data_IF_516051791422
#
_entry.id   IF_516051791422
#
_cell.length_a   1.000
_cell.length_b   1.000
_cell.length_c   1.000
_cell.angle_alpha   90.00
_cell.angle_beta   90.00
_cell.angle_gamma   90.00
#
_symmetry.space_group_name_H-M   'P 1'
#
loop_
_entity.id
_entity.type
_entity.pdbx_description
1 polymer ?
#
# COMPACT_ATOMS: atom_id res chain seq x y z
N UNK A 1 -28.47 -6.16 -18.99
CA UNK A 1 -28.68 -6.74 -17.21
C UNK A 1 -27.91 -8.49 -17.63
N UNK A 2 -26.76 -8.75 -17.63
CA UNK A 2 -26.72 -10.27 -17.85
C UNK A 2 -24.94 -10.57 -17.27
N UNK A 3 -24.14 -9.63 -16.36
CA UNK A 3 -22.77 -9.89 -15.73
C UNK A 3 -23.20 -10.52 -14.16
N UNK A 4 -24.62 -10.82 -13.28
CA UNK A 4 -24.62 -11.34 -12.41
C UNK A 4 -24.41 -12.83 -12.31
N UNK A 5 -23.89 -13.49 -13.38
CA UNK A 5 -22.95 -14.71 -13.15
C UNK A 5 -21.38 -14.77 -12.70
N UNK A 6 -21.39 -14.75 -11.04
CA UNK A 6 -20.24 -14.74 -10.59
C UNK A 6 -19.26 -15.70 -11.19
N UNK A 7 -18.12 -15.29 -11.75
CA UNK A 7 -17.40 -15.91 -12.37
C UNK A 7 -16.36 -16.84 -11.23
N UNK A 8 -15.71 -16.44 -10.32
CA UNK A 8 -14.82 -17.18 -9.67
C UNK A 8 -15.69 -16.85 -8.17
N UNK A 9 -15.35 -18.02 -6.98
CA UNK A 9 -15.85 -18.21 -5.70
C UNK A 9 -14.82 -17.09 -4.61
N UNK A 10 -15.45 -16.17 -4.34
CA UNK A 10 -14.80 -14.66 -3.69
C UNK A 10 -13.89 -15.49 -2.53
N UNK A 11 -14.21 -16.85 -1.65
CA UNK A 11 -13.56 -16.69 -1.08
C UNK A 11 -11.62 -17.35 -1.89
N UNK A 12 -11.93 -17.61 -2.79
CA UNK A 12 -10.37 -18.35 -3.77
C UNK A 12 -9.59 -17.19 -3.86
N UNK A 13 -10.40 -16.03 -4.70
CA UNK A 13 -10.03 -14.13 -4.44
C UNK A 13 -9.47 -14.09 -3.23
N UNK A 14 -9.96 -14.31 -2.06
CA UNK A 14 -9.73 -13.88 -0.75
C UNK A 14 -8.35 -14.44 -0.22
N UNK A 15 -8.31 -15.62 -0.73
CA UNK A 15 -7.14 -16.61 -0.39
C UNK A 15 -5.74 -16.01 -1.33
N UNK A 16 -5.53 -15.92 -2.79
CA UNK A 16 -5.19 -15.08 -3.24
C UNK A 16 -5.08 -14.13 -2.80
N UNK A 17 -5.32 -13.15 -2.35
CA UNK A 17 -5.23 -11.84 -2.00
C UNK A 17 -4.75 -11.90 -0.68
N UNK A 18 -4.73 -12.68 0.52
CA UNK A 18 -4.10 -12.90 1.29
C UNK A 18 -2.50 -13.14 0.79
N UNK A 19 -2.14 -14.37 0.20
CA UNK A 19 -0.96 -15.00 -0.07
C UNK A 19 -0.06 -13.67 -0.88
N UNK A 20 -0.50 -13.15 -1.33
CA UNK A 20 -0.16 -11.66 -2.36
C UNK A 20 0.22 -10.77 -1.37
N UNK A 21 -0.56 -10.05 -0.18
CA UNK A 21 -0.37 -9.52 0.38
C UNK A 21 0.68 -9.74 1.50
N UNK A 22 0.35 -11.19 2.02
CA UNK A 22 2.00 -11.77 2.63
C UNK A 22 3.30 -11.84 2.44
N UNK A 23 3.14 -11.88 1.20
CA UNK A 23 4.69 -12.26 0.00
C UNK A 23 4.99 -10.67 -0.60
N UNK A 24 4.20 -9.92 -0.65
CA UNK A 24 4.76 -9.02 -0.72
C UNK A 24 5.21 -8.24 0.48
N UNK A 25 4.51 -8.09 1.59
CA UNK A 25 5.20 -7.89 3.24
C UNK A 25 6.24 -8.45 3.38
N UNK A 26 6.76 -9.87 3.22
CA UNK A 26 7.98 -10.43 3.54
C UNK A 26 9.17 -9.95 2.75
N UNK A 27 8.66 -9.51 1.22
CA UNK A 27 9.66 -9.06 0.48
C UNK A 27 10.04 -7.94 0.70
N UNK A 28 9.47 -6.84 1.38
CA UNK A 28 10.09 -5.93 1.45
C UNK A 28 11.40 -5.87 2.81
N UNK A 29 11.38 -6.41 3.60
CA UNK A 29 12.72 -6.94 4.24
C UNK A 29 13.82 -7.58 3.96
N UNK A 30 13.98 -8.23 2.68
CA UNK A 30 14.63 -8.49 1.88
C UNK A 30 15.76 -7.69 1.36
N UNK A 31 14.69 -5.69 1.30
CA UNK A 31 15.34 -5.33 0.20
C UNK A 31 16.23 -4.29 1.61
N UNK A 32 16.26 -4.66 2.76
CA UNK A 32 17.10 -3.92 4.07
C UNK A 32 18.42 -4.72 3.91
N UNK A 33 19.08 -4.33 2.89
CA UNK A 33 20.54 -4.87 2.74
C UNK A 33 21.70 -3.98 2.93
N UNK A 34 22.37 -4.57 4.03
CA UNK A 34 23.70 -3.82 4.14
C UNK A 34 24.86 -3.37 2.64
N UNK A 35 25.43 -2.19 3.53
CA UNK A 35 26.64 -1.76 2.07
C UNK A 35 27.16 -2.81 1.84
N UNK A 36 27.60 -3.02 0.44
CA UNK A 36 28.71 -4.05 -0.24
C UNK A 36 29.89 -3.96 0.34
N UNK A 37 30.44 -2.50 0.69
CA UNK A 37 31.71 -2.55 1.59
C UNK A 37 31.01 -2.67 2.99
N UNK A 38 30.64 -2.82 3.78
CA UNK A 38 29.86 -3.60 5.15
C UNK A 38 31.19 -4.10 5.91
N UNK A 39 32.19 -3.76 6.24
CA UNK A 39 33.18 -4.54 7.35
C UNK A 39 33.88 -3.73 8.16
N UNK A 40 32.66 -3.89 9.73
CA UNK A 40 32.71 -3.19 10.60
C UNK A 40 34.03 -4.20 11.64
N UNK A 41 35.00 -2.76 12.05
CA UNK A 41 35.74 -3.69 13.03
C UNK A 41 35.58 -3.47 14.47
N UNK A 42 34.54 -2.39 14.88
CA UNK A 42 34.01 -2.47 15.81
C UNK A 42 32.60 -2.42 16.27
N UNK A 43 31.69 -2.67 17.45
CA UNK A 43 30.61 -2.31 17.49
C UNK A 43 30.23 -1.00 17.49
N UNK A 44 30.96 0.05 17.49
CA UNK A 44 30.90 1.24 17.14
C UNK A 44 30.75 1.09 15.83
N UNK A 45 31.64 0.87 15.12
CA UNK A 45 31.25 1.07 13.44
C UNK A 45 30.08 0.16 13.07
N UNK A 46 29.71 -1.25 13.59
CA UNK A 46 28.57 -1.61 13.34
C UNK A 46 27.60 -1.04 13.34
N UNK A 47 27.31 -0.28 14.83
CA UNK A 47 26.30 0.33 15.08
C UNK A 47 26.40 1.85 13.97
N UNK A 48 27.18 2.22 13.90
CA UNK A 48 27.08 3.32 12.81
C UNK A 48 26.72 3.03 11.18
N UNK A 49 27.05 1.76 10.63
CA UNK A 49 26.29 1.26 9.67
C UNK A 49 24.87 0.73 9.97
N UNK A 50 24.37 0.54 10.88
CA UNK A 50 23.07 0.40 10.86
C UNK A 50 22.33 2.09 10.72
N UNK A 51 22.75 2.53 11.40
CA UNK A 51 22.44 4.04 11.65
C UNK A 51 22.15 4.47 9.75
N UNK A 52 23.02 4.38 9.12
CA UNK A 52 23.25 4.75 7.86
C UNK A 52 21.85 4.06 7.19
N UNK A 53 21.32 2.90 7.19
CA UNK A 53 19.91 2.26 7.12
C UNK A 53 18.83 2.99 7.12
N UNK A 54 18.71 3.93 8.04
CA UNK A 54 17.92 4.90 8.78
C UNK A 54 16.36 5.26 7.65
N UNK A 55 16.75 5.44 6.42
CA UNK A 55 16.17 5.73 5.38
C UNK A 55 15.20 4.97 4.46
N UNK A 56 16.16 3.68 4.51
CA UNK A 56 16.03 2.41 4.11
C UNK A 56 14.66 2.17 5.18
N UNK A 57 15.09 1.98 6.44
CA UNK A 57 13.77 0.78 7.31
C UNK A 57 12.67 2.26 7.08
N UNK A 58 13.29 3.24 7.39
CA UNK A 58 11.75 4.38 7.42
C UNK A 58 11.22 3.97 6.22
N UNK A 59 11.87 3.93 5.18
CA UNK A 59 11.00 3.49 3.47
C UNK A 59 10.28 2.19 3.73
N UNK A 60 10.76 0.92 4.46
CA UNK A 60 10.49 0.02 4.62
C UNK A 60 8.78 -0.42 5.74
N UNK A 61 9.18 1.05 6.83
CA UNK A 61 8.30 0.94 7.74
C UNK A 61 6.69 1.09 7.33
N UNK A 62 6.99 2.32 6.70
CA UNK A 62 6.06 2.73 5.83
C UNK A 62 5.11 2.22 4.20
N UNK A 63 6.23 1.55 4.07
CA UNK A 63 5.35 0.79 3.28
C UNK A 63 4.72 -0.68 3.51
N UNK A 64 5.08 -1.16 4.33
CA UNK A 64 4.77 -2.64 5.72
C UNK A 64 3.64 -1.84 6.05
N UNK A 65 3.69 -0.77 6.77
CA UNK A 65 1.98 -0.19 7.17
C UNK A 65 1.07 0.11 6.36
N UNK A 66 1.35 0.73 4.81
CA UNK A 66 0.50 0.86 4.29
C UNK A 66 -0.40 -0.75 3.40
N UNK A 67 0.76 -1.72 3.50
CA UNK A 67 0.09 -2.64 2.84
C UNK A 67 -0.44 -3.77 4.40
N UNK A 68 -0.44 -2.99 5.38
CA UNK A 68 -0.89 -4.01 6.37
C UNK A 68 -2.85 -2.99 6.38
N UNK A 69 -2.87 -1.94 6.35
CA UNK A 69 -3.82 -0.93 6.15
C UNK A 69 -4.61 -1.47 5.30
N UNK A 70 -4.46 -2.00 4.36
CA UNK A 70 -4.91 -2.11 3.20
C UNK A 70 -5.17 -3.81 3.40
N UNK A 71 -4.88 -4.62 3.61
CA UNK A 71 -5.04 -6.03 4.05
C UNK A 71 -5.81 -5.91 4.94
N UNK A 72 -5.97 -5.43 6.36
CA UNK A 72 -6.53 -5.56 7.32
C UNK A 72 -8.21 -4.48 6.78
N UNK A 73 -8.22 -3.57 5.59
CA UNK A 73 -9.64 -3.05 5.25
C UNK A 73 -9.79 -3.94 4.41
N UNK A 74 -9.38 -5.04 3.73
CA UNK A 74 -9.97 -6.26 3.18
C UNK A 74 -10.29 -6.71 4.32
N UNK A 75 -9.48 -7.51 4.95
CA UNK A 75 -9.83 -8.58 6.01
C UNK A 75 -11.29 -8.52 7.03
N UNK A 76 -11.72 -7.14 6.94
CA UNK A 76 -12.68 -6.53 7.99
C UNK A 76 -14.39 -6.62 6.65
N UNK A 77 -13.87 -7.24 5.52
CA UNK A 77 -15.30 -7.16 4.66
C UNK A 77 -16.39 -8.14 5.17
N UNK A 78 -17.38 -8.26 5.87
CA UNK A 78 -17.77 -9.36 5.90
C UNK A 78 -18.82 -10.07 5.29
N UNK A 79 -19.62 -8.75 4.48
CA UNK A 79 -20.60 -9.39 3.69
C UNK A 79 -20.35 -9.43 2.17
N UNK A 80 -19.76 -9.86 2.12
CA UNK A 80 -18.64 -10.53 0.73
C UNK A 80 -20.09 -11.54 -0.06
N UNK A 81 -20.19 -11.74 -1.59
CA UNK A 81 -20.83 -12.19 -2.13
C UNK A 81 -20.25 -13.68 -2.41
N UNK A 82 -21.03 -15.01 -2.01
CA UNK A 82 -20.30 -16.01 -2.56
C UNK A 82 -19.52 -16.20 -3.75
N UNK A 83 -20.19 -15.20 -5.04
CA UNK A 83 -19.62 -15.69 -6.11
C UNK A 83 -19.18 -14.11 -6.52
N UNK A 84 -17.94 -14.13 -6.91
CA UNK A 84 -17.05 -12.83 -7.35
C UNK A 84 -17.85 -12.34 -8.74
N UNK A 85 -18.43 -10.82 -9.28
CA UNK A 85 -18.40 -10.84 -10.63
C UNK A 85 -17.48 -10.79 -11.35
N UNK A 86 -17.24 -10.60 -12.97
CA UNK A 86 -16.01 -10.16 -13.54
C UNK A 86 -15.78 -8.78 -13.20
N UNK A 87 -16.26 -7.78 -12.47
CA UNK A 87 -15.59 -6.50 -12.45
C UNK A 87 -15.01 -6.59 -11.58
N UNK A 88 -15.77 -7.56 -10.52
CA UNK A 88 -14.78 -7.45 -9.20
C UNK A 88 -13.56 -8.33 -9.13
N UNK A 89 -13.70 -9.54 -9.57
CA UNK A 89 -12.20 -10.42 -9.69
C UNK A 89 -11.29 -9.75 -10.85
N UNK A 90 -11.83 -8.74 -11.81
CA UNK A 90 -10.94 -7.85 -12.13
C UNK A 90 -9.92 -6.87 -12.01
N UNK A 91 -11.00 -6.11 -10.77
CA UNK A 91 -10.56 -4.65 -10.02
C UNK A 91 -9.58 -5.86 -9.14
N UNK A 92 -9.94 -7.05 -8.04
CA UNK A 92 -8.78 -7.52 -7.46
C UNK A 92 -7.59 -7.55 -7.91
N UNK A 93 -7.82 -8.63 -9.30
CA UNK A 93 -6.39 -8.87 -9.68
C UNK A 93 -5.48 -7.85 -10.12
N UNK A 94 -6.07 -6.52 -10.40
CA UNK A 94 -5.64 -5.48 -10.94
C UNK A 94 -4.68 -4.94 -10.02
N UNK A 95 -5.74 -4.82 -8.78
CA UNK A 95 -5.02 -4.38 -7.61
C UNK A 95 -3.73 -5.12 -6.67
N UNK A 96 -3.66 -6.82 -7.00
CA UNK A 96 -2.57 -7.55 -6.57
C UNK A 96 -1.36 -7.59 -7.43
N UNK A 97 -1.21 -6.76 -8.38
CA UNK A 97 -0.43 -6.85 -9.31
C UNK A 97 0.31 -5.29 -9.00
N UNK A 98 -0.14 -4.22 -8.35
CA UNK A 98 0.24 -3.22 -7.85
C UNK A 98 0.46 -3.00 -6.56
N UNK A 99 0.11 -4.34 -5.70
CA UNK A 99 0.54 -4.80 -4.57
C UNK A 99 2.22 -5.00 -4.83
N UNK A 100 1.69 -6.22 -5.78
CA UNK A 100 3.70 -6.80 -5.67
C UNK A 100 4.51 -6.21 -6.83
N UNK A 101 4.02 -5.04 -7.27
CA UNK A 101 5.29 -3.80 -7.79
C UNK A 101 5.64 -3.38 -6.53
N UNK A 102 4.94 -2.95 -5.32
CA UNK A 102 5.31 -2.11 -4.31
C UNK A 102 6.93 -2.18 -3.39
N UNK A 103 7.35 -3.45 -3.48
CA UNK A 103 8.67 -3.33 -3.36
C UNK A 103 9.44 -2.94 -3.83
N UNK A 104 9.22 -3.29 -4.95
CA UNK A 104 10.47 -2.76 -6.63
C UNK A 104 10.14 -1.18 -6.03
N UNK A 105 9.28 -0.38 -5.98
CA UNK A 105 9.16 1.09 -5.96
C UNK A 105 9.19 1.57 -5.25
N UNK A 106 9.40 0.72 -3.78
CA UNK A 106 9.90 1.27 -2.45
C UNK A 106 11.66 1.04 -2.25
N UNK A 107 12.30 0.13 -3.03
CA UNK A 107 13.58 -0.29 -3.02
C UNK A 107 14.34 1.14 -4.27
N UNK A 108 13.64 1.69 -5.34
CA UNK A 108 13.79 2.61 -5.47
C UNK A 108 14.26 3.78 -5.10
N UNK A 109 12.88 4.04 -4.20
CA UNK A 109 13.46 5.56 -3.16
C UNK A 109 13.98 5.22 -2.24
N UNK A 110 14.47 4.24 -1.50
CA UNK A 110 15.35 4.42 -0.72
C UNK A 110 16.66 4.44 -1.25
N UNK A 111 16.76 3.41 -2.69
CA UNK A 111 18.09 3.58 -3.21
C UNK A 111 18.62 5.09 -3.61
N UNK A 112 18.00 5.91 -4.38
CA UNK A 112 17.99 6.75 -5.53
C UNK A 112 17.44 7.70 -4.48
N UNK A 113 18.24 9.29 -3.95
CA UNK A 113 17.82 10.57 -4.06
C UNK A 113 17.22 10.95 -5.01
N UNK A 114 16.97 10.81 -5.77
CA UNK A 114 15.75 11.74 -7.31
C UNK A 114 14.70 11.85 -7.31
N UNK A 115 14.08 12.65 -7.67
CA UNK A 115 12.62 13.39 -7.70
C UNK A 115 11.81 11.52 -8.15
N UNK A 116 12.77 11.70 -9.31
CA UNK A 116 12.18 10.07 -10.65
C UNK A 116 11.75 9.60 -9.52
N UNK A 117 12.73 8.32 -8.40
CA UNK A 117 12.38 7.30 -7.63
C UNK A 117 11.24 7.54 -6.87
N UNK A 118 11.38 9.08 -6.17
CA UNK A 118 9.84 9.31 -5.48
C UNK A 118 8.81 9.16 -5.77
N UNK A 119 8.72 10.18 -7.19
CA UNK A 119 7.67 9.49 -8.42
C UNK A 119 6.61 8.33 -8.44
N UNK A 120 8.10 7.24 -9.02
CA UNK A 120 7.44 5.88 -9.59
C UNK A 120 6.27 5.28 -7.85
N UNK A 121 7.13 5.39 -6.50
CA UNK A 121 6.27 5.28 -5.27
C UNK A 121 5.52 6.05 -4.92
N UNK A 122 5.54 7.36 -5.74
CA UNK A 122 4.03 7.88 -5.60
C UNK A 122 3.55 7.38 -6.36
N UNK A 123 3.16 7.52 -7.58
CA UNK A 123 2.45 6.54 -8.89
C UNK A 123 1.69 5.51 -8.24
N UNK A 124 2.80 4.53 -7.70
CA UNK A 124 2.36 2.67 -7.29
C UNK A 124 1.76 3.08 -6.18
N UNK A 125 1.33 4.22 -5.34
CA UNK A 125 0.59 4.77 -4.12
C UNK A 125 -0.81 5.03 -4.39
N UNK A 126 -0.72 6.04 -5.71
CA UNK A 126 -1.80 6.16 -6.45
C UNK A 126 -2.84 5.15 -6.76
N UNK A 127 -1.89 4.37 -7.96
CA UNK A 127 -2.55 3.19 -8.42
C UNK A 127 -3.49 2.00 -7.56
N UNK A 128 -2.69 2.03 -6.55
CA UNK A 128 -3.19 1.36 -4.99
C UNK A 128 -4.23 1.67 -4.46
N UNK A 129 -4.66 3.53 -4.46
CA UNK A 129 -5.96 3.89 -3.91
C UNK A 129 -7.01 4.06 -5.06
N UNK A 130 -6.51 3.80 -6.14
CA UNK A 130 -7.35 4.15 -7.32
C UNK A 130 -7.75 2.90 -7.56
N UNK A 131 -6.95 1.37 -7.42
CA UNK A 131 -7.32 0.07 -7.48
C UNK A 131 -8.34 -0.46 -6.35
N UNK A 132 -8.35 0.36 -5.02
CA UNK A 132 -9.18 0.23 -3.82
C UNK A 132 -9.78 0.69 -4.06
N UNK A 133 -9.91 1.69 -4.77
CA UNK A 133 -11.96 2.23 -5.22
C UNK A 133 -12.47 1.68 -6.34
N UNK A 134 -11.54 1.51 -7.36
CA UNK A 134 -12.34 0.17 -7.96
C UNK A 134 -12.90 -1.18 -7.55
N UNK A 135 -12.51 -1.92 -6.52
CA UNK A 135 -12.82 -3.00 -5.64
C UNK A 135 -14.01 -2.49 -4.97
N UNK A 136 -14.28 -1.28 -4.12
CA UNK A 136 -15.12 -0.77 -3.32
C UNK A 136 -16.04 -0.56 -4.39
N UNK A 137 -15.97 0.13 -5.52
CA UNK A 137 -17.35 0.30 -5.94
C UNK A 137 -17.60 -1.09 -7.25
N UNK A 138 -16.86 -2.36 -7.56
CA UNK A 138 -17.59 -3.30 -8.11
C UNK A 138 -18.69 -4.08 -6.86
N UNK A 139 -17.45 -4.20 -5.66
CA UNK A 139 -18.12 -4.57 -4.19
C UNK A 139 -19.78 -4.30 -4.28
N UNK A 140 -19.89 -2.36 -4.26
CA UNK A 140 -21.34 -1.63 -3.95
C UNK A 140 -22.29 -1.80 -5.22
N UNK A 141 -21.63 -2.50 -6.29
CA UNK A 141 -22.33 -2.96 -7.68
C UNK A 141 -23.33 -4.48 -7.51
N UNK A 142 -22.44 -5.27 -6.48
CA UNK A 142 -22.95 -6.65 -6.68
C UNK A 142 -23.73 -6.96 -5.34
N UNK A 143 -23.19 -6.54 -4.10
CA UNK A 143 -24.10 -6.72 -2.93
C UNK A 143 -25.14 -5.61 -2.78
N UNK A 144 -25.01 -4.65 -3.46
CA UNK A 144 -26.62 -3.33 -3.39
C UNK A 144 -26.40 -2.82 -1.91
N UNK A 145 -25.58 -3.23 -0.99
CA UNK A 145 -25.55 -2.22 0.46
C UNK A 145 -24.45 -1.37 0.28
N UNK A 146 -24.69 0.24 0.79
CA UNK A 146 -23.60 1.24 0.64
C UNK A 146 -23.20 0.91 2.25
N UNK A 147 -21.73 0.20 2.21
CA UNK A 147 -20.77 0.13 3.37
C UNK A 147 -20.72 1.75 3.66
N UNK A 148 -20.88 2.00 4.99
CA UNK A 148 -20.64 3.72 5.61
C UNK A 148 -19.10 3.63 5.09
N UNK A 149 -18.45 2.56 5.83
CA UNK A 149 -16.91 2.88 5.95
C UNK A 149 -16.30 2.45 4.95
N UNK A 150 -16.52 2.89 3.41
CA UNK A 150 -15.79 2.28 1.95
C UNK A 150 -14.32 2.36 1.77
N UNK A 151 -13.87 2.89 2.89
CA UNK A 151 -12.38 2.79 3.04
C UNK A 151 -11.65 4.80 2.25
N UNK A 152 -12.81 5.65 1.83
CA UNK A 152 -13.21 6.61 0.82
C UNK A 152 -12.22 7.68 1.57
N UNK A 153 -12.14 8.05 2.86
CA UNK A 153 -11.51 9.12 3.48
C UNK A 153 -9.92 8.24 3.54
N UNK A 154 -9.69 6.72 3.68
CA UNK A 154 -8.07 6.23 3.77
C UNK A 154 -7.50 6.58 2.15
N UNK A 155 -8.30 6.05 1.20
CA UNK A 155 -7.95 6.28 0.01
C UNK A 155 -7.60 7.98 -0.41
N UNK A 156 -8.26 8.30 0.31
CA UNK A 156 -8.66 9.81 -0.65
C UNK A 156 -7.04 10.34 0.38
N UNK A 157 -6.47 10.23 1.44
CA UNK A 157 -5.29 10.50 2.65
C UNK A 157 -3.88 9.71 1.78
N UNK A 158 -3.98 8.54 1.68
CA UNK A 158 -3.10 8.21 0.19
C UNK A 158 -2.94 8.82 -0.32
N UNK A 159 -3.73 9.12 -1.55
CA UNK A 159 -3.46 9.78 -2.68
C UNK A 159 -3.18 11.42 -2.30
N UNK A 160 -3.82 12.25 -1.47
CA UNK A 160 -3.48 13.44 -0.75
C UNK A 160 -1.73 13.51 -0.44
N UNK A 161 -1.12 12.61 0.54
CA UNK A 161 -0.07 12.32 0.72
C UNK A 161 0.87 11.84 -0.19
N UNK A 162 0.55 11.38 -1.20
CA UNK A 162 1.31 10.83 -2.43
C UNK A 162 1.66 12.10 -3.49
N UNK A 163 0.77 12.77 -3.68
CA UNK A 163 1.37 13.90 -4.53
C UNK A 163 1.57 14.83 -3.39
N UNK A 164 1.31 15.11 -2.23
CA UNK A 164 2.34 15.75 -1.51
C UNK A 164 3.54 15.28 -1.40
N UNK A 165 3.97 14.02 -1.51
CA UNK A 165 5.43 13.26 -1.17
C UNK A 165 6.23 13.84 -2.68
N UNK A 166 5.67 13.61 -3.63
CA UNK A 166 5.85 14.23 -4.79
C UNK A 166 6.59 15.48 -5.22
N UNK A 167 5.67 16.75 -4.66
CA UNK A 167 5.70 17.82 -4.47
C UNK A 167 7.27 18.27 -3.61
N UNK A 168 7.48 17.75 -2.48
CA UNK A 168 8.35 17.58 -1.13
C UNK A 168 9.61 17.05 -2.02
N UNK A 169 9.53 16.22 -2.99
CA UNK A 169 10.74 15.52 -3.39
C UNK A 169 11.69 16.69 -5.01
N UNK A 170 10.33 17.86 -5.13
CA UNK A 170 11.71 18.94 -6.20
C UNK A 170 12.27 19.89 -5.01
N UNK A 171 12.48 20.10 -4.15
CA UNK A 171 13.24 20.78 -3.14
C UNK A 171 14.01 19.36 -2.21
N UNK A 172 13.91 18.33 -1.87
CA UNK A 172 14.18 17.55 -0.86
C UNK A 172 13.49 16.06 -1.21
N UNK A 173 14.17 15.18 -2.10
CA UNK A 173 14.05 13.82 -1.70
C UNK A 173 13.96 13.36 -0.44
N UNK A 174 14.87 12.99 0.17
CA UNK A 174 15.11 12.38 1.61
C UNK A 174 13.65 12.69 2.38
N UNK A 175 12.95 13.56 2.96
CA UNK A 175 12.00 14.13 3.55
C UNK A 175 11.07 13.85 2.62
N UNK A 176 10.72 13.34 1.57
CA UNK A 176 9.63 13.36 0.43
C UNK A 176 8.48 11.74 1.22
N UNK A 177 9.09 10.81 1.53
CA UNK A 177 8.92 10.05 2.63
C UNK A 177 7.79 10.12 3.25
N UNK A 178 8.29 11.15 4.56
CA UNK A 178 7.31 11.64 5.53
C UNK A 178 6.32 12.11 5.85
N UNK A 179 5.87 12.49 4.47
CA UNK A 179 4.35 12.81 3.82
C UNK A 179 3.06 11.46 4.36
N UNK A 180 3.98 10.42 3.98
CA UNK A 180 2.96 9.46 3.86
C UNK A 180 2.68 8.71 5.64
N UNK A 181 3.29 9.63 6.57
CA UNK A 181 3.17 9.50 7.97
C UNK A 181 1.59 10.07 8.39
N UNK A 182 1.26 10.93 7.85
CA UNK A 182 -0.07 11.12 7.32
C UNK A 182 -1.06 10.51 7.23
N UNK A 183 -0.48 9.45 6.98
CA UNK A 183 -1.79 8.19 6.31
C UNK A 183 -1.91 7.29 8.17
N UNK A 184 -1.02 7.17 9.15
CA UNK A 184 -1.30 6.62 10.56
C UNK A 184 -2.45 7.26 11.18
N UNK A 185 -2.59 8.73 10.86
CA UNK A 185 -3.66 9.72 11.59
C UNK A 185 -5.42 9.24 10.81
N UNK A 186 -5.11 8.34 9.58
CA UNK A 186 -6.57 8.46 8.93
C UNK A 186 -7.46 7.45 9.59
N UNK A 187 -7.31 6.71 10.70
CA UNK A 187 -8.53 5.84 11.49
C UNK A 187 -8.91 7.33 12.35
N UNK A 188 -7.95 8.23 13.07
CA UNK A 188 -8.58 9.24 13.48
C UNK A 188 -9.93 9.93 12.88
N UNK A 189 -9.09 10.53 11.56
CA UNK A 189 -9.91 10.78 10.87
C UNK A 189 -11.28 10.53 10.27
N UNK A 190 -10.91 9.04 9.88
CA UNK A 190 -12.58 8.46 9.62
C UNK A 190 -13.25 8.16 10.98
N UNK A 191 -13.25 8.13 12.35
CA UNK A 191 -13.67 7.94 13.44
C UNK A 191 -14.80 9.46 13.72
N UNK A 192 -13.72 10.46 13.01
CA UNK A 192 -14.31 12.03 13.28
C UNK A 192 -15.47 12.36 11.81
N UNK A 193 -15.42 11.81 10.75
CA UNK A 193 -15.94 12.07 9.46
C UNK A 193 -17.05 10.93 10.09
N UNK A 194 -16.80 9.53 10.11
CA UNK A 194 -18.19 8.86 10.13
C UNK A 194 -19.02 8.66 11.52
N UNK A 195 -18.57 9.44 12.58
CA UNK A 195 -19.03 9.16 14.13
C UNK A 195 -18.92 8.07 14.47
N UNK A 196 -18.22 7.22 15.73
CA UNK A 196 -18.74 6.75 16.19
C UNK A 196 -19.05 7.12 18.11
#
# INVERSE_FOLDING_TARGET
>A
MKDAAGVVPTRRLDALTDAVFAFAMTLLVLNIELPEDFDPKTTQDFLQGLARLSDTFIAYLITFLVLVAFWFGRAKQTNEPEMASTAYARATLFHLLWVTVLPFSMLAVSRYDVAGAVWLYGANMILLAVTGILISRAAKRDSGHDDPADGRVEFGLLIASAVLSMVISLVSPGYAMLAYLLNLAAPFVSRRVYGA
#
